data_IF_632480494826
#
_entry.id   IF_632480494826
#
_cell.length_a   1.000
_cell.length_b   1.000
_cell.length_c   1.000
_cell.angle_alpha   90.00
_cell.angle_beta   90.00
_cell.angle_gamma   90.00
#
_symmetry.space_group_name_H-M   'P 1'
#
loop_
_entity.id
_entity.type
_entity.pdbx_description
1 polymer ?
#
# COMPACT_ATOMS: atom_id res chain seq x y z
N UNK A 1 24.43 -23.41 3.35
CA UNK A 1 24.36 -24.85 3.52
C UNK A 1 23.35 -24.75 2.28
N UNK A 2 23.44 -25.90 1.46
CA UNK A 2 23.15 -25.89 0.00
C UNK A 2 21.79 -26.82 -0.01
N UNK A 3 20.77 -26.18 0.36
CA UNK A 3 18.95 -26.48 0.12
C UNK A 3 18.93 -27.24 -1.10
N UNK A 4 19.17 -27.49 -2.22
CA UNK A 4 18.68 -27.65 -3.25
C UNK A 4 18.30 -28.82 -3.70
N UNK A 5 18.71 -30.01 -2.86
CA UNK A 5 18.35 -31.08 -2.69
C UNK A 5 17.11 -31.75 -1.84
N UNK A 6 16.81 -30.84 -0.71
CA UNK A 6 15.51 -31.01 -0.30
C UNK A 6 14.50 -30.25 -1.08
N UNK A 7 14.56 -29.23 -1.61
CA UNK A 7 13.98 -27.97 -1.90
C UNK A 7 13.49 -28.66 -3.17
N UNK A 8 14.24 -29.03 -4.00
CA UNK A 8 13.20 -29.95 -5.04
C UNK A 8 12.70 -30.90 -5.12
N UNK A 9 12.99 -31.56 -3.90
CA UNK A 9 12.24 -33.16 -3.17
C UNK A 9 10.58 -31.93 -3.17
N UNK A 10 11.15 -31.00 -2.22
CA UNK A 10 9.51 -30.21 -1.45
C UNK A 10 9.32 -29.98 -2.51
N UNK A 11 9.06 -29.39 -3.50
CA UNK A 11 8.45 -28.37 -4.83
C UNK A 11 7.50 -29.47 -5.61
N UNK A 12 8.54 -30.45 -5.80
CA UNK A 12 7.59 -31.76 -6.21
C UNK A 12 6.45 -32.35 -5.63
N UNK A 13 6.49 -32.16 -4.27
CA UNK A 13 5.19 -32.87 -3.30
C UNK A 13 4.35 -31.71 -2.77
N UNK A 14 5.09 -30.53 -3.13
CA UNK A 14 4.17 -29.34 -3.41
C UNK A 14 2.65 -29.17 -4.43
N UNK A 15 3.43 -29.28 -5.58
CA UNK A 15 3.29 -29.41 -6.95
C UNK A 15 1.86 -30.68 -7.45
N UNK A 16 2.48 -31.63 -6.62
CA UNK A 16 1.51 -33.13 -6.55
C UNK A 16 1.92 -34.37 -7.97
N UNK A 17 3.28 -33.67 -8.55
CA UNK A 17 3.81 -34.34 -9.66
C UNK A 17 4.62 -35.64 -9.64
N UNK A 18 3.72 -36.11 -10.50
CA UNK A 18 4.89 -37.97 -10.53
C UNK A 18 6.12 -37.47 -11.42
N UNK A 19 7.29 -38.01 -10.55
CA UNK A 19 8.50 -37.81 -10.75
C UNK A 19 8.53 -38.10 -12.53
N UNK A 20 7.85 -39.17 -13.66
CA UNK A 20 7.69 -39.48 -14.60
C UNK A 20 7.39 -37.95 -15.60
N UNK A 21 6.61 -37.31 -15.04
CA UNK A 21 5.58 -36.04 -15.76
C UNK A 21 6.58 -35.19 -16.21
N UNK A 22 7.57 -34.54 -14.69
CA UNK A 22 8.70 -33.60 -15.08
C UNK A 22 9.77 -33.96 -15.87
N UNK A 23 10.41 -35.27 -16.07
CA UNK A 23 11.58 -35.81 -16.07
C UNK A 23 11.64 -35.59 -17.64
N UNK A 24 10.59 -35.61 -18.19
CA UNK A 24 9.94 -35.64 -20.13
C UNK A 24 9.95 -33.73 -20.15
N UNK A 25 9.48 -32.88 -19.28
CA UNK A 25 9.51 -31.53 -19.77
C UNK A 25 11.28 -30.97 -18.89
N UNK A 26 11.73 -31.31 -18.45
CA UNK A 26 13.39 -31.13 -18.50
C UNK A 26 14.04 -31.85 -19.22
N UNK A 27 13.65 -33.16 -19.63
CA UNK A 27 14.88 -33.54 -20.26
C UNK A 27 15.56 -34.33 -19.98
N UNK A 28 15.73 -34.64 -18.54
CA UNK A 28 16.48 -35.72 -17.80
C UNK A 28 16.06 -36.60 -17.24
N UNK A 29 17.57 -37.60 -17.00
CA UNK A 29 16.85 -38.99 -16.76
C UNK A 29 16.06 -39.51 -15.27
N UNK A 30 15.90 -40.58 -15.35
CA UNK A 30 15.39 -40.64 -14.07
C UNK A 30 16.22 -41.01 -12.83
N UNK A 31 17.18 -41.57 -13.26
CA UNK A 31 18.37 -42.05 -12.51
C UNK A 31 19.41 -40.63 -12.04
N UNK A 32 19.47 -39.62 -12.59
CA UNK A 32 19.76 -38.43 -12.77
C UNK A 32 19.14 -37.74 -11.82
N UNK A 33 17.98 -37.38 -11.66
CA UNK A 33 16.89 -36.73 -10.91
C UNK A 33 16.94 -37.20 -9.65
N UNK A 34 16.40 -38.74 -9.34
CA UNK A 34 17.04 -39.34 -8.11
C UNK A 34 18.01 -39.07 -7.20
N UNK A 35 19.40 -38.72 -8.16
CA UNK A 35 20.65 -38.66 -7.55
C UNK A 35 20.69 -37.36 -6.93
N UNK A 36 19.54 -35.96 -7.87
CA UNK A 36 19.62 -34.83 -7.36
C UNK A 36 18.82 -34.77 -6.45
N UNK A 37 17.58 -34.88 -5.99
CA UNK A 37 16.82 -35.54 -4.73
C UNK A 37 17.63 -36.04 -3.15
N UNK A 38 18.58 -36.90 -3.71
CA UNK A 38 19.37 -37.97 -2.80
C UNK A 38 20.57 -36.63 -2.16
N UNK A 39 21.04 -35.75 -2.67
CA UNK A 39 22.08 -35.33 -2.63
C UNK A 39 23.38 -35.39 -3.25
N UNK A 40 23.32 -36.96 -4.05
CA UNK A 40 24.34 -37.47 -4.13
C UNK A 40 25.68 -36.25 -5.67
N UNK A 41 24.58 -35.83 -6.59
CA UNK A 41 24.89 -35.20 -7.46
C UNK A 41 24.40 -33.69 -7.47
N UNK A 42 25.17 -32.93 -7.91
CA UNK A 42 24.33 -31.69 -8.42
C UNK A 42 24.55 -31.38 -10.03
N UNK A 43 23.49 -30.73 -10.43
CA UNK A 43 23.27 -30.36 -11.44
C UNK A 43 24.60 -29.29 -11.95
N UNK A 44 24.40 -28.93 -13.36
CA UNK A 44 25.36 -28.02 -13.89
C UNK A 44 23.99 -26.37 -13.73
N UNK A 45 24.58 -25.59 -13.50
CA UNK A 45 24.07 -24.04 -13.92
C UNK A 45 22.98 -24.10 -14.79
N UNK A 46 23.21 -24.42 -16.15
CA UNK A 46 22.03 -24.41 -17.23
C UNK A 46 20.78 -25.48 -16.73
N UNK A 47 21.39 -26.19 -16.27
CA UNK A 47 20.16 -27.52 -15.00
C UNK A 47 18.97 -26.90 -14.15
N UNK A 48 20.02 -26.16 -13.29
CA UNK A 48 20.03 -25.65 -11.97
C UNK A 48 18.45 -24.01 -12.12
N UNK A 49 19.04 -23.89 -13.72
CA UNK A 49 18.01 -22.47 -14.37
C UNK A 49 17.07 -23.17 -14.86
N UNK A 50 16.68 -23.76 -15.29
CA UNK A 50 16.09 -25.17 -15.92
C UNK A 50 14.56 -25.62 -15.04
N UNK A 51 15.36 -25.71 -13.88
CA UNK A 51 14.61 -26.38 -13.00
C UNK A 51 13.85 -25.78 -12.55
N UNK A 52 14.49 -24.54 -11.59
CA UNK A 52 13.81 -22.76 -11.21
C UNK A 52 12.81 -22.54 -11.77
N UNK A 53 13.01 -22.21 -13.65
CA UNK A 53 12.04 -21.94 -14.24
C UNK A 53 11.12 -23.02 -14.60
N UNK A 54 11.27 -24.19 -14.31
CA UNK A 54 9.86 -25.21 -14.27
C UNK A 54 9.40 -25.11 -13.35
N UNK A 55 9.67 -24.72 -12.04
CA UNK A 55 9.00 -24.57 -10.91
C UNK A 55 8.31 -23.12 -10.45
N UNK A 56 9.09 -22.52 -11.51
CA UNK A 56 8.72 -20.77 -11.07
C UNK A 56 9.29 -20.12 -10.27
N UNK A 57 10.25 -20.51 -9.22
CA UNK A 57 11.11 -20.36 -8.57
C UNK A 57 12.03 -20.16 -8.42
N UNK A 58 13.00 -18.57 -8.15
CA UNK A 58 14.09 -18.08 -8.00
C UNK A 58 15.26 -18.79 -7.50
N UNK A 59 16.20 -18.50 -8.20
CA UNK A 59 17.77 -19.07 -8.19
C UNK A 59 17.87 -19.31 -6.75
N UNK A 60 17.94 -17.90 -5.99
CA UNK A 60 18.44 -17.86 -4.52
C UNK A 60 17.38 -18.60 -4.04
N UNK A 61 16.33 -18.94 -3.65
CA UNK A 61 14.94 -19.36 -2.75
C UNK A 61 15.35 -21.23 -3.14
N UNK A 62 15.75 -21.24 -4.84
CA UNK A 62 16.11 -22.96 -4.36
C UNK A 62 17.16 -23.35 -3.63
N UNK A 63 18.50 -22.46 -4.00
CA UNK A 63 19.73 -22.57 -3.31
C UNK A 63 20.11 -22.53 -1.72
N UNK A 64 19.57 -21.33 -1.05
CA UNK A 64 19.89 -20.78 -0.40
C UNK A 64 18.93 -20.69 1.20
N UNK A 65 17.41 -21.04 0.33
CA UNK A 65 16.77 -20.97 1.84
C UNK A 65 16.03 -22.57 1.90
N UNK A 66 15.39 -22.50 2.79
CA UNK A 66 14.52 -24.11 3.09
C UNK A 66 13.34 -23.99 2.85
N UNK A 67 12.82 -24.32 2.03
CA UNK A 67 11.35 -23.91 1.68
C UNK A 67 10.77 -24.36 2.41
N UNK A 68 11.13 -25.89 3.01
CA UNK A 68 10.13 -26.71 4.10
C UNK A 68 9.77 -25.51 5.01
N UNK A 69 10.67 -25.02 5.25
CA UNK A 69 10.68 -24.01 6.95
C UNK A 69 9.70 -22.79 6.38
N UNK A 70 9.69 -21.88 5.21
CA UNK A 70 9.10 -21.25 4.57
C UNK A 70 8.38 -21.09 3.63
N UNK A 71 7.78 -21.84 4.10
CA UNK A 71 6.03 -22.30 2.98
C UNK A 71 5.32 -21.37 2.83
N UNK A 72 5.62 -19.62 3.28
CA UNK A 72 4.75 -18.72 3.24
C UNK A 72 5.26 -18.34 1.93
N UNK A 73 6.66 -18.44 1.40
CA UNK A 73 6.92 -17.98 0.29
C UNK A 73 6.84 -17.98 -0.82
N UNK A 74 6.45 -19.70 -0.75
CA UNK A 74 5.85 -20.36 -2.38
C UNK A 74 4.40 -19.75 -2.85
N UNK A 75 3.94 -19.33 -1.36
CA UNK A 75 2.19 -19.07 -1.63
C UNK A 75 1.97 -17.49 -2.42
N UNK A 76 3.45 -16.79 -1.83
CA UNK A 76 3.56 -15.67 -2.73
C UNK A 76 3.97 -15.51 -4.45
N UNK A 77 4.55 -16.65 -4.95
CA UNK A 77 5.43 -17.32 -6.20
C UNK A 77 4.46 -17.70 -6.51
N UNK A 78 3.45 -18.76 -6.57
CA UNK A 78 2.18 -19.42 -7.09
C UNK A 78 1.27 -18.14 -7.99
N UNK A 79 1.56 -16.98 -7.38
CA UNK A 79 0.91 -16.00 -8.05
C UNK A 79 1.26 -15.21 -9.72
N UNK A 80 2.80 -15.72 -10.12
CA UNK A 80 3.76 -15.19 -11.53
C UNK A 80 2.34 -16.20 -12.47
N UNK A 81 1.53 -14.84 -13.13
CA UNK A 81 1.43 -15.92 -14.61
C UNK A 81 2.15 -14.85 -15.24
N UNK A 82 2.83 -15.46 -16.22
CA UNK A 82 3.74 -15.05 -17.28
C UNK A 82 2.95 -13.81 -18.05
N UNK A 83 3.78 -12.67 -18.18
CA UNK A 83 3.32 -11.54 -19.71
C UNK A 83 1.74 -10.97 -18.79
N UNK A 84 1.89 -10.25 -18.46
CA UNK A 84 0.23 -9.05 -18.89
C UNK A 84 -0.66 -9.10 -18.19
N UNK A 85 -0.61 -9.22 -17.00
CA UNK A 85 -2.13 -8.69 -16.09
C UNK A 85 -1.70 -7.72 -15.06
N UNK A 86 -2.35 -6.54 -15.33
CA UNK A 86 -2.34 -5.54 -14.63
C UNK A 86 -2.19 -5.64 -13.53
N UNK A 87 -3.28 -6.84 -13.12
CA UNK A 87 -3.76 -7.40 -11.80
C UNK A 87 -3.37 -7.60 -10.57
N UNK A 88 -1.67 -7.55 -10.70
CA UNK A 88 -0.96 -7.62 -9.76
C UNK A 88 0.67 -6.79 -9.35
N UNK A 89 0.00 -5.30 -9.77
CA UNK A 89 1.19 -4.72 -9.91
C UNK A 89 1.49 -4.41 -8.13
N UNK A 90 2.52 -5.12 -8.15
CA UNK A 90 3.62 -5.47 -6.60
C UNK A 90 4.47 -4.19 -6.70
N UNK A 91 4.15 -3.13 -5.81
CA UNK A 91 5.28 -1.84 -5.43
C UNK A 91 6.43 -2.61 -5.26
N UNK A 92 7.44 -1.76 -5.38
CA UNK A 92 8.86 -2.31 -5.66
C UNK A 92 9.17 -1.71 -4.05
N UNK A 93 9.27 -2.51 -2.93
CA UNK A 93 9.80 -2.23 -1.49
C UNK A 93 10.63 -0.69 -1.24
N UNK A 94 10.07 0.28 -0.37
CA UNK A 94 11.08 1.42 -0.26
C UNK A 94 12.52 0.93 0.09
N UNK A 95 13.71 1.42 -0.49
CA UNK A 95 14.69 1.29 -1.03
C UNK A 95 15.57 1.31 0.82
N UNK A 96 15.41 2.06 1.57
CA UNK A 96 15.63 2.48 2.62
C UNK A 96 14.72 2.44 3.65
N UNK A 97 14.96 1.23 4.48
CA UNK A 97 14.26 1.04 6.13
C UNK A 97 15.32 1.15 7.19
N UNK A 98 15.01 2.80 8.05
CA UNK A 98 16.17 2.83 8.98
C UNK A 98 15.85 1.78 10.48
N UNK A 99 16.72 0.97 10.24
CA UNK A 99 16.43 -0.01 11.56
C UNK A 99 17.31 0.64 12.47
N UNK A 100 17.07 0.49 14.12
CA UNK A 100 17.94 0.54 15.04
C UNK A 100 19.33 -0.33 15.32
N UNK A 101 20.01 -0.42 16.41
CA UNK A 101 20.60 -1.49 16.92
C UNK A 101 20.31 -3.18 17.00
N UNK A 102 18.61 -3.00 17.59
CA UNK A 102 18.00 -3.90 17.58
C UNK A 102 17.17 -4.93 16.54
N UNK A 103 17.05 -4.05 15.41
CA UNK A 103 16.67 -4.37 14.27
C UNK A 103 15.24 -4.17 13.71
N UNK A 104 14.95 -2.90 14.91
CA UNK A 104 13.45 -2.70 14.94
C UNK A 104 13.29 -1.57 13.61
N UNK A 105 12.20 -1.41 13.29
CA UNK A 105 11.86 -0.13 11.82
C UNK A 105 11.71 0.80 12.33
N UNK A 106 12.37 1.80 12.35
CA UNK A 106 12.22 3.15 12.81
C UNK A 106 10.43 4.18 11.52
N UNK A 107 10.09 4.67 11.80
CA UNK A 107 9.23 5.99 11.32
C UNK A 107 10.06 6.60 10.73
N UNK A 108 9.86 7.54 9.72
CA UNK A 108 11.06 8.43 9.38
C UNK A 108 10.08 9.62 8.56
N UNK A 109 9.81 10.68 9.07
CA UNK A 109 8.91 11.82 8.68
C UNK A 109 9.53 12.34 8.01
N UNK A 110 8.31 13.00 6.66
CA UNK A 110 8.86 13.58 5.69
C UNK A 110 7.94 14.69 5.43
N UNK A 111 8.72 15.95 5.87
CA UNK A 111 8.29 17.22 6.18
C UNK A 111 7.68 17.79 4.99
N UNK A 112 6.71 18.66 4.51
CA UNK A 112 6.29 19.64 2.99
C UNK A 112 7.63 20.05 2.80
N UNK A 113 8.21 20.82 3.32
CA UNK A 113 9.26 21.64 2.95
C UNK A 113 10.34 20.29 1.92
N UNK A 114 10.36 19.41 2.46
CA UNK A 114 11.12 18.36 2.02
C UNK A 114 10.63 17.51 0.48
N UNK A 115 9.19 17.59 0.08
CA UNK A 115 8.99 17.22 -1.40
C UNK A 115 9.58 17.21 -2.35
N UNK A 116 10.10 18.09 -2.49
CA UNK A 116 11.06 18.41 -4.33
C UNK A 116 12.17 17.49 -3.84
N UNK A 117 12.77 17.29 -2.85
CA UNK A 117 14.22 16.62 -2.52
C UNK A 117 13.91 15.31 -2.41
N UNK A 118 12.94 14.66 -1.77
CA UNK A 118 12.30 13.20 -1.58
C UNK A 118 11.63 12.75 -3.13
N UNK A 119 11.28 13.75 -4.18
CA UNK A 119 11.02 12.90 -5.29
C UNK A 119 12.30 12.87 -6.22
N UNK A 120 13.43 14.08 -5.80
CA UNK A 120 14.70 14.52 -6.11
C UNK A 120 16.14 12.97 -5.90
N UNK A 121 15.84 12.77 -4.62
CA UNK A 121 16.66 11.97 -4.20
C UNK A 121 16.07 10.65 -3.40
N UNK A 122 14.72 10.42 -3.71
CA UNK A 122 14.08 8.99 -3.28
C UNK A 122 14.70 7.87 -3.51
N UNK A 123 15.87 8.04 -4.34
CA UNK A 123 16.98 6.92 -4.97
C UNK A 123 18.54 7.21 -3.96
N UNK A 124 18.08 7.99 -2.77
CA UNK A 124 19.62 8.37 -2.19
C UNK A 124 19.04 7.74 -1.39
N UNK A 125 20.12 6.95 -0.51
CA UNK A 125 19.78 5.91 1.02
C UNK A 125 20.46 7.26 2.10
N UNK A 126 21.40 7.98 1.89
CA UNK A 126 21.90 8.83 2.76
C UNK A 126 20.90 10.47 2.99
N UNK A 127 19.97 10.66 2.21
CA UNK A 127 18.92 12.03 2.00
C UNK A 127 17.94 11.09 2.79
N UNK A 128 17.46 10.08 3.16
CA UNK A 128 16.36 9.23 3.84
C UNK A 128 16.96 9.31 5.27
N UNK A 129 18.32 8.57 5.30
CA UNK A 129 18.48 8.38 6.55
C UNK A 129 18.84 10.04 7.21
N UNK A 130 18.91 10.97 6.67
CA UNK A 130 19.18 12.29 7.23
C UNK A 130 17.87 12.38 8.12
N UNK A 131 16.57 11.92 7.23
CA UNK A 131 15.02 12.86 7.82
C UNK A 131 14.54 12.16 9.02
N UNK A 132 14.08 12.73 10.15
CA UNK A 132 14.10 12.91 11.53
C UNK A 132 13.13 11.43 11.93
N UNK A 133 13.62 10.82 12.62
CA UNK A 133 12.98 9.22 12.88
C UNK A 133 12.20 9.39 14.24
N UNK A 134 10.93 8.34 14.42
CA UNK A 134 10.32 8.70 15.51
C UNK A 134 10.01 7.43 15.91
N UNK A 135 9.10 6.81 16.76
CA UNK A 135 8.64 5.65 17.45
C UNK A 135 7.51 6.23 18.08
N UNK A 136 6.75 5.40 17.83
CA UNK A 136 4.90 5.54 18.59
C UNK A 136 5.12 4.61 19.04
N UNK A 137 4.35 3.84 20.38
CA UNK A 137 4.07 2.58 21.32
C UNK A 137 3.04 2.26 20.36
N UNK A 138 2.76 0.80 20.02
CA UNK A 138 1.75 0.36 18.96
C UNK A 138 2.27 0.30 17.43
N UNK A 139 3.38 0.54 16.76
CA UNK A 139 3.39 0.56 15.78
C UNK A 139 5.03 -0.16 15.25
N UNK A 140 4.70 -1.74 15.31
CA UNK A 140 6.16 -2.19 15.46
C UNK A 140 6.17 -3.28 14.39
N UNK A 141 4.90 -3.24 13.90
CA UNK A 141 5.40 -4.32 12.67
C UNK A 141 4.61 -3.85 11.08
N UNK A 142 5.53 -4.08 10.47
CA UNK A 142 5.16 -2.86 8.98
C UNK A 142 5.97 -2.01 9.13
N UNK A 143 6.52 -1.61 7.50
CA UNK A 143 7.18 -0.24 7.44
C UNK A 143 5.97 0.98 7.35
N UNK A 144 6.57 2.00 8.10
CA UNK A 144 5.92 3.32 8.50
C UNK A 144 6.43 4.98 7.87
N UNK A 145 6.00 5.64 7.73
CA UNK A 145 6.22 7.04 7.10
C UNK A 145 5.22 8.03 7.81
N UNK A 146 5.85 8.77 8.07
CA UNK A 146 4.63 10.39 8.61
C UNK A 146 5.18 11.08 7.57
N UNK A 147 3.90 11.74 6.92
CA UNK A 147 3.86 12.92 5.73
C UNK A 147 3.00 13.91 6.57
N UNK A 148 3.52 14.87 6.26
CA UNK A 148 2.96 16.54 6.44
C UNK A 148 1.99 17.07 5.31
N UNK A 149 0.72 17.02 5.40
CA UNK A 149 -0.13 17.35 4.58
C UNK A 149 0.15 18.80 4.13
N UNK A 150 0.06 18.98 3.04
CA UNK A 150 0.03 20.52 2.68
C UNK A 150 -1.04 20.86 1.70
N UNK A 151 -1.43 22.16 1.26
CA UNK A 151 -2.48 22.49 1.09
C UNK A 151 -4.18 22.36 1.62
N UNK A 152 -5.01 22.54 1.00
CA UNK A 152 -6.10 22.52 1.35
C UNK A 152 -7.18 21.33 0.59
N UNK A 153 -6.63 20.46 -0.11
CA UNK A 153 -7.02 20.08 -0.88
C UNK A 153 -8.13 18.85 -0.17
N UNK A 154 -7.74 18.40 1.45
CA UNK A 154 -8.23 16.96 1.95
C UNK A 154 -8.89 17.75 2.91
N UNK A 155 -9.62 19.18 3.13
CA UNK A 155 -9.98 19.87 3.77
C UNK A 155 -11.56 19.26 3.86
N UNK A 156 -12.52 19.03 4.94
CA UNK A 156 -12.40 19.53 6.05
C UNK A 156 -11.63 18.25 7.11
N UNK A 157 -11.31 17.31 6.30
CA UNK A 157 -10.32 15.69 6.93
C UNK A 157 -9.31 15.54 7.31
N UNK A 158 -8.43 16.87 6.58
CA UNK A 158 -7.27 17.75 7.17
C UNK A 158 -6.86 18.66 6.83
N UNK A 159 -6.25 19.64 7.83
CA UNK A 159 -5.97 20.62 7.64
C UNK A 159 -4.31 20.56 6.66
N UNK A 160 -4.13 22.25 6.60
CA UNK A 160 -2.66 22.29 6.18
C UNK A 160 -1.07 22.52 7.26
N UNK A 161 -0.64 21.16 7.23
CA UNK A 161 0.79 20.74 8.22
C UNK A 161 0.03 20.19 9.45
N UNK A 162 -1.43 19.60 8.89
CA UNK A 162 -1.37 17.86 9.79
C UNK A 162 -0.38 16.78 9.25
N UNK A 163 0.00 15.86 10.49
CA UNK A 163 0.70 14.80 10.34
C UNK A 163 -0.07 13.83 9.98
N UNK A 164 -0.20 13.05 8.65
CA UNK A 164 -0.23 11.95 8.58
C UNK A 164 0.86 10.46 8.78
N UNK A 165 0.10 9.75 9.74
CA UNK A 165 0.94 8.61 10.11
C UNK A 165 0.71 7.11 8.78
N UNK A 166 1.33 6.63 8.21
CA UNK A 166 0.78 6.24 7.40
C UNK A 166 1.66 4.33 6.96
N UNK A 167 1.43 3.69 6.52
CA UNK A 167 2.10 2.71 6.27
C UNK A 167 2.30 1.98 4.75
N UNK A 168 3.20 1.36 4.52
CA UNK A 168 3.84 1.23 3.02
C UNK A 168 2.58 -0.07 2.62
N UNK A 169 1.99 -0.20 1.40
CA UNK A 169 1.46 -0.41 0.61
C UNK A 169 1.76 -1.75 -0.82
N UNK A 170 2.11 -2.69 -0.19
CA UNK A 170 3.03 -3.67 -1.08
C UNK A 170 2.42 -3.94 -2.64
N UNK A 171 1.02 -4.19 -2.33
CA UNK A 171 0.25 -4.26 -3.62
C UNK A 171 -1.01 -3.44 -3.91
N UNK A 172 -0.53 -3.22 -5.46
CA UNK A 172 -1.67 -1.76 -5.38
C UNK A 172 -3.54 -2.23 -5.61
N UNK A 173 -3.38 -3.54 -5.68
CA UNK A 173 -4.71 -4.47 -5.27
C UNK A 173 -5.11 -4.16 -4.16
N UNK A 174 -4.40 -4.41 -3.02
CA UNK A 174 -4.66 -3.81 -1.56
C UNK A 174 -5.54 -2.76 -1.19
N UNK A 175 -5.09 -1.54 -2.43
CA UNK A 175 -5.96 -0.67 -2.59
C UNK A 175 -7.55 -0.61 -2.10
N UNK A 176 -7.98 0.03 -0.78
CA UNK A 176 -9.35 0.06 -0.89
C UNK A 176 -9.82 1.35 -0.99
N UNK A 177 -11.04 1.03 -1.49
CA UNK A 177 -11.98 1.98 -2.59
C UNK A 177 -12.16 3.50 -1.10
N UNK A 178 -11.97 4.61 -1.51
CA UNK A 178 -12.61 6.06 -0.45
C UNK A 178 -11.53 6.06 0.86
N UNK A 179 -10.60 5.27 0.68
CA UNK A 179 -9.52 5.46 2.03
C UNK A 179 -8.37 6.70 1.40
N UNK A 180 -8.12 7.14 2.57
CA UNK A 180 -6.67 7.90 2.59
C UNK A 180 -5.40 7.36 2.01
N UNK A 181 -5.38 7.65 1.15
CA UNK A 181 -3.67 6.95 0.83
C UNK A 181 -2.68 8.58 0.64
N UNK A 182 -1.42 8.16 0.64
CA UNK A 182 -0.42 9.07 0.05
C UNK A 182 0.31 8.24 -0.99
N UNK A 183 0.10 8.97 -2.28
CA UNK A 183 0.86 8.24 -3.31
C UNK A 183 1.78 9.11 -3.62
N UNK A 184 2.65 8.35 -4.06
CA UNK A 184 3.92 9.14 -4.69
C UNK A 184 4.07 8.40 -5.88
N UNK A 185 3.79 9.68 -6.78
CA UNK A 185 3.82 9.45 -8.14
C UNK A 185 4.82 10.34 -8.75
N UNK A 186 5.52 9.98 -10.26
CA UNK A 186 6.67 10.20 -11.06
C UNK A 186 6.29 11.98 -11.44
N UNK A 187 5.29 12.29 -11.90
CA UNK A 187 4.30 13.48 -12.57
C UNK A 187 3.99 14.49 -11.59
N UNK A 188 3.36 13.80 -10.42
CA UNK A 188 2.76 14.89 -9.36
C UNK A 188 3.30 14.65 -8.05
N UNK A 189 4.19 13.96 -8.19
CA UNK A 189 4.90 14.01 -6.79
C UNK A 189 3.78 13.41 -5.36
N UNK A 190 4.85 13.35 -4.29
CA UNK A 190 3.84 13.33 -3.44
C UNK A 190 2.35 13.33 -2.86
N UNK A 191 1.44 12.95 -3.10
CA UNK A 191 -0.07 13.82 -2.91
C UNK A 191 -0.86 13.12 -2.08
N UNK A 192 -1.59 13.70 -0.95
CA UNK A 192 -2.37 13.33 -0.46
C UNK A 192 -3.91 13.30 -0.58
N UNK A 193 -4.55 11.79 -0.64
CA UNK A 193 -5.65 11.99 -1.45
C UNK A 193 -6.79 10.14 -1.06
N UNK A 194 -8.22 10.80 -1.82
CA UNK A 194 -8.77 9.45 -1.37
C UNK A 194 -8.65 8.64 -2.63
N UNK A 195 -8.58 7.17 -2.47
CA UNK A 195 -8.16 6.59 -3.95
C UNK A 195 -9.31 5.30 -3.95
N UNK A 196 -9.64 5.53 -5.43
CA UNK A 196 -10.57 4.71 -6.11
C UNK A 196 -9.72 3.67 -6.82
N UNK A 197 -9.92 2.50 -6.87
CA UNK A 197 -9.39 1.39 -7.03
C UNK A 197 -9.84 0.97 -8.36
N UNK A 198 -9.75 1.21 -9.91
CA UNK A 198 -9.99 0.82 -11.16
C UNK A 198 -9.23 -0.25 -11.53
N UNK A 199 -8.22 -0.40 -10.92
CA UNK A 199 -6.75 -1.05 -11.59
C UNK A 199 -7.75 -2.27 -12.38
N UNK A 200 -7.94 -3.10 -11.94
CA UNK A 200 -8.63 -4.56 -12.52
C UNK A 200 -9.85 -3.65 -13.58
N UNK A 201 -10.68 -3.40 -13.86
CA UNK A 201 -11.62 -2.69 -14.61
C UNK A 201 -10.83 -1.74 -15.69
N UNK A 202 -10.17 -0.65 -15.69
CA UNK A 202 -10.24 0.50 -15.98
C UNK A 202 -7.93 0.88 -16.28
N UNK A 203 -7.46 -0.36 -15.38
CA UNK A 203 -6.41 -0.20 -15.45
C UNK A 203 -5.77 1.64 -14.95
N UNK A 204 -6.55 1.96 -14.25
CA UNK A 204 -6.47 3.11 -13.70
C UNK A 204 -6.26 3.17 -11.98
N UNK A 205 -5.58 4.17 -11.32
CA UNK A 205 -6.29 4.48 -9.95
C UNK A 205 -7.13 5.89 -10.44
N UNK A 206 -7.71 6.51 -9.51
CA UNK A 206 -8.71 7.88 -9.17
C UNK A 206 -8.30 8.18 -8.24
N UNK A 207 -7.89 9.48 -8.12
CA UNK A 207 -7.70 10.22 -6.87
C UNK A 207 -8.49 11.04 -6.73
N UNK A 208 -9.00 11.29 -5.76
CA UNK A 208 -9.87 12.08 -5.59
C UNK A 208 -9.95 13.45 -4.04
N UNK A 209 -10.02 14.49 -4.00
CA UNK A 209 -9.86 15.29 -2.73
C UNK A 209 -11.38 15.35 -2.00
N UNK A 210 -10.93 15.83 -0.26
CA UNK A 210 -12.26 15.57 0.00
C UNK A 210 -12.57 17.25 0.32
N UNK A 211 -11.92 17.89 0.04
CA UNK A 211 -12.41 19.59 -0.77
C UNK A 211 -13.52 19.99 -1.34
N UNK A 212 -15.13 19.56 -0.64
CA UNK A 212 -16.07 19.73 -1.69
C UNK A 212 -16.56 20.99 -2.07
N UNK A 213 -15.92 22.51 -1.48
CA UNK A 213 -16.34 23.63 -1.29
C UNK A 213 -15.52 23.91 -2.89
N UNK A 214 -14.28 23.88 -2.71
CA UNK A 214 -13.41 23.86 -3.90
C UNK A 214 -13.02 22.87 -4.85
N UNK A 215 -14.15 22.19 -5.54
CA UNK A 215 -13.75 21.16 -6.43
C UNK A 215 -13.20 21.58 -8.14
N UNK A 216 -13.42 22.64 -8.24
CA UNK A 216 -12.95 23.10 -9.43
C UNK A 216 -11.40 23.31 -9.11
N UNK A 217 -10.76 23.67 -8.07
CA UNK A 217 -9.23 24.04 -7.85
C UNK A 217 -8.63 22.38 -7.51
N UNK A 218 -9.45 21.54 -7.22
CA UNK A 218 -9.04 20.38 -7.06
C UNK A 218 -9.80 18.95 -7.76
N UNK A 219 -9.14 19.03 -8.96
CA UNK A 219 -10.33 17.98 -9.53
C UNK A 219 -9.93 16.57 -9.47
N UNK A 220 -10.32 15.76 -10.18
CA UNK A 220 -10.04 14.11 -9.69
C UNK A 220 -8.90 13.82 -10.49
N UNK A 221 -7.63 13.43 -9.77
CA UNK A 221 -6.61 13.01 -10.85
C UNK A 221 -6.39 11.99 -11.25
N UNK A 222 -6.59 11.32 -12.47
CA UNK A 222 -6.18 10.03 -12.69
C UNK A 222 -4.94 9.59 -13.33
N UNK A 223 -4.58 8.13 -11.98
CA UNK A 223 -3.38 7.74 -12.51
C UNK A 223 -3.00 6.61 -12.67
N UNK A 224 -2.16 5.95 -13.89
CA UNK A 224 -1.82 4.83 -14.55
C UNK A 224 -1.24 4.21 -13.36
N UNK A 225 -1.32 2.96 -13.17
CA UNK A 225 -0.26 2.06 -12.07
C UNK A 225 1.02 2.19 -12.35
N UNK A 226 1.71 2.53 -13.48
CA UNK A 226 3.08 2.70 -13.93
C UNK A 226 3.48 3.53 -13.26
N UNK A 227 2.98 4.68 -12.93
CA UNK A 227 3.40 6.16 -12.85
C UNK A 227 3.41 6.06 -10.97
N UNK A 228 3.05 5.16 -10.67
CA UNK A 228 3.16 5.02 -9.00
C UNK A 228 4.33 4.23 -8.93
N UNK A 229 5.22 5.15 -8.06
CA UNK A 229 6.15 4.64 -7.06
C UNK A 229 5.82 3.82 -5.87
N UNK A 230 5.07 4.65 -5.03
CA UNK A 230 4.74 3.98 -3.35
C UNK A 230 3.60 4.46 -3.49
N UNK A 231 2.47 4.05 -2.01
CA UNK A 231 1.49 3.99 -1.97
C UNK A 231 1.67 4.01 -0.34
N UNK A 232 1.30 4.56 0.50
CA UNK A 232 1.07 4.68 2.44
C UNK A 232 -0.43 4.73 2.03
N UNK A 233 -0.42 3.82 2.56
CA UNK A 233 -2.31 3.57 3.45
C UNK A 233 -2.08 4.46 4.86
N UNK A 234 -2.79 5.47 5.10
CA UNK A 234 -3.55 6.27 6.24
C UNK A 234 -3.65 5.11 7.40
N UNK A 235 -3.09 5.37 8.39
CA UNK A 235 -3.51 4.88 9.73
C UNK A 235 -3.82 5.56 10.89
N UNK A 236 -3.68 6.45 11.26
CA UNK A 236 -3.65 7.66 12.00
C UNK A 236 -2.96 8.88 10.92
N UNK A 237 -3.79 10.22 12.11
CA UNK A 237 -3.03 11.49 11.67
C UNK A 237 -3.27 12.53 12.96
N UNK A 238 -2.17 13.62 13.16
CA UNK A 238 -1.80 14.29 14.63
C UNK A 238 -2.28 15.67 13.88
N UNK A 239 -3.14 16.35 14.00
CA UNK A 239 -3.83 17.74 13.82
C UNK A 239 -2.64 18.85 15.06
N UNK A 240 -2.64 19.52 14.18
CA UNK A 240 -1.71 20.63 15.27
C UNK A 240 -2.67 21.98 15.45
N UNK A 241 -3.91 21.70 14.68
CA UNK A 241 -5.24 22.98 14.78
C UNK A 241 -6.03 22.10 16.24
N UNK A 242 -5.77 23.11 17.06
CA UNK A 242 -6.58 23.33 18.02
C UNK A 242 -8.30 23.79 17.92
N UNK A 243 -9.15 23.14 17.16
CA UNK A 243 -10.55 23.84 16.82
C UNK A 243 -11.03 24.21 17.91
N UNK A 244 -11.82 25.17 18.27
CA UNK A 244 -12.67 25.44 19.02
C UNK A 244 -13.88 24.46 18.72
N UNK A 245 -14.55 24.04 20.10
CA UNK A 245 -15.49 22.66 20.04
C UNK A 245 -17.02 23.36 19.84
N UNK A 246 -16.84 24.16 18.69
CA UNK A 246 -17.84 25.23 18.77
C UNK A 246 -18.73 25.41 17.58
N UNK A 247 -18.28 24.88 16.54
CA UNK A 247 -18.79 25.09 14.93
C UNK A 247 -20.46 24.54 15.03
N UNK A 248 -20.09 22.83 15.43
CA UNK A 248 -21.56 21.86 15.19
C UNK A 248 -22.40 22.29 16.19
N UNK A 249 -21.96 22.54 17.58
CA UNK A 249 -22.72 22.68 18.51
C UNK A 249 -23.42 24.06 18.62
N UNK A 250 -22.67 25.00 18.10
CA UNK A 250 -23.43 26.35 18.07
C UNK A 250 -23.74 26.48 17.06
N UNK A 251 -23.83 26.02 15.78
CA UNK A 251 -24.66 25.70 14.79
C UNK A 251 -26.47 24.90 15.18
N UNK A 252 -25.96 24.28 15.90
CA UNK A 252 -27.20 23.24 16.27
C UNK A 252 -27.74 24.01 17.03
N UNK A 253 -27.46 24.74 18.18
CA UNK A 253 -28.06 25.31 19.04
C UNK A 253 -28.76 26.93 18.13
N UNK A 254 -27.91 27.43 17.33
CA UNK A 254 -28.40 28.33 16.56
C UNK A 254 -30.27 28.40 15.62
N UNK A 255 -29.83 26.69 14.96
CA UNK A 255 -30.29 26.03 14.17
C UNK A 255 -31.93 25.48 14.94
N UNK A 256 -31.83 25.40 16.73
CA UNK A 256 -33.22 24.82 17.44
C UNK A 256 -33.60 26.41 17.82
N UNK A 257 -32.76 27.16 18.02
CA UNK A 257 -32.86 28.36 18.35
C UNK A 257 -34.23 29.10 17.06
N UNK A 258 -34.10 29.05 15.91
CA UNK A 258 -34.32 29.15 14.16
C UNK A 258 -35.51 28.48 14.30
N UNK A 259 -35.70 27.14 14.74
CA UNK A 259 -36.51 26.67 14.39
C UNK A 259 -38.20 26.72 15.65
N UNK A 260 -37.48 26.93 16.62
CA UNK A 260 -38.65 27.14 17.99
C UNK A 260 -39.23 28.51 17.27
N UNK A 261 -38.56 29.83 16.74
CA UNK A 261 -39.17 31.29 16.57
C UNK A 261 -39.87 30.88 14.97
N UNK A 262 -39.50 29.82 14.33
CA UNK A 262 -40.48 29.61 12.98
C UNK A 262 -41.94 29.10 13.75
N UNK A 263 -41.51 28.10 14.53
CA UNK A 263 -43.05 27.85 15.25
C UNK A 263 -43.52 28.33 15.83
N UNK A 264 -43.31 29.58 16.84
CA UNK A 264 -44.02 30.26 17.37
C UNK A 264 -45.18 31.49 16.39
N UNK A 265 -44.14 31.61 15.23
CA UNK A 265 -44.62 32.25 13.97
C UNK A 265 -45.63 31.87 13.47
N UNK A 266 -45.29 30.34 13.22
CA UNK A 266 -46.71 29.74 12.36
C UNK A 266 -47.84 29.15 13.74
N UNK A 267 -47.42 29.26 14.77
CA UNK A 267 -48.81 29.10 15.92
C UNK A 267 -49.75 30.45 15.39
N UNK A 268 -48.68 31.67 15.68
CA UNK A 268 -49.64 32.87 15.59
C UNK A 268 -50.25 33.44 13.98
N UNK A 269 -49.43 32.78 13.02
CA UNK A 269 -50.47 32.84 11.56
C UNK A 269 -51.64 31.33 11.48
N UNK A 270 -51.37 30.51 12.32
CA UNK A 270 -52.41 29.90 12.06
C UNK A 270 -53.89 30.49 13.23
N UNK A 271 -53.26 30.95 14.14
CA UNK A 271 -54.40 31.49 15.18
C UNK A 271 -55.38 32.39 14.28
N UNK A 272 -54.33 33.25 13.43
CA UNK A 272 -54.95 34.72 12.49
C UNK A 272 -55.43 33.92 11.38
N UNK A 273 -55.97 32.70 11.30
CA UNK A 273 -56.77 32.25 10.24
C UNK A 273 -58.04 32.07 10.63
N UNK A 274 -58.90 33.00 10.09
CA UNK A 274 -60.40 32.92 10.20
C UNK A 274 -61.03 31.34 9.93
N UNK A 275 -61.76 30.63 10.22
CA UNK A 275 -62.26 29.45 10.19
C UNK A 275 -62.96 29.70 8.14
N UNK A 276 -62.40 29.20 7.70
CA UNK A 276 -62.81 29.37 6.36
C UNK A 276 -64.07 28.20 5.97
N UNK A 277 -65.39 28.94 6.39
CA UNK A 277 -66.57 28.29 6.04
C UNK A 277 -66.97 28.50 4.57
#
# INVERSE_FOLDING_TARGET
MNHFASNIQFLRKFKGLKQAEMLDALGIKRTTWNNYEMGVSQPNIDQIVSIASFFGVSLNMLLVHNLADDVHLLKEQATTPAIGNPANTLLRMPQVVTVDNSGNENMVMVPGRARAGYLNGYDDPSYVASLPNYRLPGFATGTYRMFEVSGLSMHPTFDDNDVLITQFVENLNDIRDDRVYVIVTRQDGVVVKRVLNRITRDNKLILKSDNYRHREEFPPIVVHPEDVLEVWYGIAFMSRQMRAPAEIFTRVADTEARIYMLEETLKKMLQRIPDAR
#
